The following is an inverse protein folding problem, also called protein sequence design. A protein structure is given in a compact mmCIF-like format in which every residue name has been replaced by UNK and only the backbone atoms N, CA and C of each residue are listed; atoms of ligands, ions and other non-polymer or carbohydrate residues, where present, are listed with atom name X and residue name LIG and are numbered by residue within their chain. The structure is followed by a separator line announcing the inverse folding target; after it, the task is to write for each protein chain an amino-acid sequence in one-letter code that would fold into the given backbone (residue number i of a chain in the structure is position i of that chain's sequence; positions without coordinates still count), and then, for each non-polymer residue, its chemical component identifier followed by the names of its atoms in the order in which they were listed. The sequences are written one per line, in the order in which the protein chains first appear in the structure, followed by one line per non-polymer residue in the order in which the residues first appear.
data_IF_046366750099
#
_entry.id   IF_046366750099
#
_cell.length_a   1.000
_cell.length_b   1.000
_cell.length_c   1.000
_cell.angle_alpha   90.00
_cell.angle_beta   90.00
_cell.angle_gamma   90.00
#
_symmetry.space_group_name_H-M   'P 1'
#
loop_
_entity.id
_entity.type
_entity.pdbx_description
1 polymer ?
#
# COMPACT_ATOMS: atom_id res chain seq x y z
N UNK A 1 18.76 -42.80 22.86
CA UNK A 1 18.35 -42.23 21.80
C UNK A 1 17.48 -40.63 22.71
N UNK A 2 18.14 -39.26 22.55
CA UNK A 2 17.39 -38.62 23.12
C UNK A 2 16.88 -37.29 21.68
N UNK A 3 15.61 -37.56 21.73
CA UNK A 3 14.42 -37.09 20.77
C UNK A 3 15.33 -35.74 20.98
N UNK A 4 15.77 -35.15 19.71
CA UNK A 4 15.98 -33.22 19.76
C UNK A 4 14.53 -33.33 19.47
N UNK A 5 13.61 -32.01 20.24
CA UNK A 5 12.77 -31.47 20.76
C UNK A 5 12.65 -30.35 19.34
N UNK A 6 12.16 -29.98 18.37
CA UNK A 6 11.99 -29.24 17.71
C UNK A 6 12.04 -27.67 18.54
N UNK A 7 13.13 -26.89 18.83
CA UNK A 7 13.21 -25.42 19.18
C UNK A 7 11.66 -24.83 18.91
N UNK A 8 11.04 -23.88 20.20
CA UNK A 8 10.52 -23.56 20.03
C UNK A 8 10.35 -22.29 19.72
N UNK A 9 10.20 -22.11 18.42
CA UNK A 9 9.90 -20.76 17.29
C UNK A 9 8.51 -19.93 17.71
N UNK A 10 9.08 -18.51 18.10
CA UNK A 10 7.82 -17.39 18.67
C UNK A 10 7.67 -16.34 17.04
N UNK A 11 6.79 -15.90 16.57
CA UNK A 11 6.61 -15.57 15.79
C UNK A 11 5.62 -13.75 15.77
N UNK A 12 6.18 -13.18 16.06
CA UNK A 12 6.40 -11.61 16.04
C UNK A 12 6.05 -11.14 14.86
N UNK A 13 4.28 -10.80 14.77
CA UNK A 13 3.98 -9.85 13.10
C UNK A 13 3.30 -8.73 13.63
N UNK A 14 4.23 -7.64 12.95
CA UNK A 14 3.22 -6.22 13.09
C UNK A 14 3.07 -5.94 11.70
N UNK A 15 1.46 -5.31 12.09
CA UNK A 15 0.87 -5.24 10.77
C UNK A 15 0.44 -3.43 10.93
N UNK A 16 1.18 -2.78 9.97
CA UNK A 16 1.65 -1.24 9.72
C UNK A 16 0.28 -1.26 9.04
N UNK A 17 -0.56 0.17 10.05
CA UNK A 17 -1.88 -0.15 9.88
C UNK A 17 -1.54 2.04 9.55
N UNK A 18 -2.11 2.51 8.80
CA UNK A 18 -1.99 4.49 8.20
C UNK A 18 -3.16 4.99 9.40
N UNK A 19 -2.99 6.00 10.03
CA UNK A 19 -4.18 6.81 10.07
C UNK A 19 -4.58 5.96 11.42
N UNK A 20 -6.41 6.31 11.30
CA UNK A 20 -6.99 6.07 12.60
C UNK A 20 -7.87 4.37 11.73
N UNK A 21 -7.03 3.65 12.49
CA UNK A 21 -8.22 2.23 12.25
C UNK A 21 -8.62 1.64 13.45
N UNK A 22 -9.81 1.18 13.17
CA UNK A 22 -11.50 0.85 13.89
C UNK A 22 -10.10 -0.44 14.78
N UNK A 23 -11.17 -1.30 15.91
CA UNK A 23 -10.92 -2.13 16.41
C UNK A 23 -11.00 -3.65 15.51
N UNK A 24 -11.74 -3.09 14.44
CA UNK A 24 -12.17 -3.97 13.35
C UNK A 24 -10.93 -4.32 12.19
N UNK A 25 -10.09 -3.20 12.32
CA UNK A 25 -8.93 -3.90 11.35
C UNK A 25 -7.75 -4.29 11.97
N UNK A 26 -7.64 -4.69 13.51
CA UNK A 26 -6.68 -5.13 14.38
C UNK A 26 -7.09 -6.46 14.29
N UNK A 27 -6.11 -7.25 13.95
CA UNK A 27 -5.76 -8.48 14.25
C UNK A 27 -6.77 -9.19 15.22
N UNK A 28 -7.28 -10.31 15.31
CA UNK A 28 -7.81 -10.96 16.65
C UNK A 28 -6.74 -11.30 17.43
N UNK A 29 -6.92 -11.04 18.73
CA UNK A 29 -5.47 -11.45 19.76
C UNK A 29 -6.23 -12.77 19.77
N UNK A 30 -5.44 -13.76 20.51
CA UNK A 30 -5.50 -14.98 20.76
C UNK A 30 -7.02 -14.55 22.08
N UNK A 31 -7.32 -15.61 22.17
CA UNK A 31 -8.88 -15.89 23.01
C UNK A 31 -8.91 -15.86 24.60
N UNK A 32 -9.33 -14.76 24.95
CA UNK A 32 -9.32 -13.98 26.13
C UNK A 32 -10.18 -15.21 27.10
N UNK A 33 -9.74 -16.15 26.74
CA UNK A 33 -10.38 -17.42 27.87
C UNK A 33 -9.65 -18.71 27.57
N UNK A 34 -8.71 -19.29 28.68
CA UNK A 34 -7.67 -20.58 28.22
C UNK A 34 -9.61 -21.18 28.03
N UNK A 35 -9.29 -22.27 26.92
CA UNK A 35 -9.85 -23.09 26.88
C UNK A 35 -9.60 -24.24 27.81
N UNK A 36 -10.58 -25.17 27.80
CA UNK A 36 -9.93 -26.42 28.78
C UNK A 36 -9.07 -27.21 27.84
N UNK A 37 -8.26 -28.04 28.06
CA UNK A 37 -6.97 -28.75 27.69
C UNK A 37 -6.95 -29.80 26.67
N UNK A 38 -8.24 -29.71 26.27
CA UNK A 38 -8.95 -30.85 25.28
C UNK A 38 -8.96 -30.33 23.85
N UNK A 39 -8.03 -29.71 23.41
CA UNK A 39 -7.94 -29.00 21.63
C UNK A 39 -6.71 -28.64 21.00
N UNK A 40 -5.79 -27.95 22.30
CA UNK A 40 -4.61 -27.83 21.68
C UNK A 40 -4.10 -26.11 21.03
N UNK A 41 -5.27 -25.54 21.24
CA UNK A 41 -5.14 -24.06 21.41
C UNK A 41 -5.26 -23.40 22.99
N UNK A 42 -4.55 -23.22 23.59
CA UNK A 42 -4.12 -22.67 24.66
C UNK A 42 -3.52 -21.05 24.41
N UNK A 43 -3.89 -20.36 25.30
CA UNK A 43 -3.49 -19.06 25.27
C UNK A 43 -2.06 -19.22 25.97
N UNK A 44 -1.42 -19.86 26.64
CA UNK A 44 0.23 -20.49 26.54
C UNK A 44 0.65 -21.21 25.59
N UNK A 45 -0.16 -21.45 24.52
CA UNK A 45 0.69 -22.38 23.49
C UNK A 45 0.51 -21.57 22.20
N UNK A 46 0.31 -20.11 21.94
CA UNK A 46 0.25 -19.61 20.89
C UNK A 46 1.73 -18.99 20.70
N UNK A 47 1.86 -19.72 19.65
CA UNK A 47 3.57 -19.37 19.32
C UNK A 47 3.93 -17.89 18.52
N UNK A 48 2.25 -17.18 17.83
CA UNK A 48 2.44 -16.23 17.24
C UNK A 48 1.36 -14.99 17.83
N UNK A 49 2.11 -13.71 17.72
CA UNK A 49 1.60 -12.55 18.46
C UNK A 49 1.71 -11.53 17.81
N UNK A 50 0.02 -11.38 17.25
CA UNK A 50 -0.10 -9.89 16.38
C UNK A 50 -0.40 -8.64 16.62
N UNK A 51 0.41 -8.09 16.53
CA UNK A 51 0.76 -6.43 16.87
C UNK A 51 0.06 -5.16 15.95
N UNK A 52 -0.64 -4.67 16.05
CA UNK A 52 -0.91 -3.12 15.12
C UNK A 52 -0.08 -2.12 15.37
N UNK A 53 0.48 -1.52 14.71
CA UNK A 53 1.50 -0.70 14.88
C UNK A 53 0.92 0.54 13.62
N UNK A 54 0.92 1.41 14.35
CA UNK A 54 0.56 2.55 13.33
C UNK A 54 1.80 3.57 12.79
N UNK A 55 1.63 3.47 11.56
CA UNK A 55 2.63 4.29 10.57
C UNK A 55 1.80 5.49 9.93
N UNK A 56 3.07 6.14 9.47
CA UNK A 56 2.95 7.59 8.61
C UNK A 56 1.90 7.12 7.42
N UNK A 57 1.01 7.83 7.19
CA UNK A 57 0.25 7.57 6.05
C UNK A 57 1.03 8.71 4.68
N UNK A 58 1.66 7.47 3.82
CA UNK A 58 2.64 8.24 2.94
C UNK A 58 1.92 8.43 1.67
N UNK A 59 0.39 8.26 1.58
CA UNK A 59 -0.55 8.91 0.46
C UNK A 59 -1.11 10.32 0.78
N UNK A 60 -1.00 10.55 2.47
CA UNK A 60 -1.33 12.07 2.62
C UNK A 60 0.12 12.98 2.12
N UNK A 61 -0.24 14.43 2.74
CA UNK A 61 0.74 15.37 2.21
C UNK A 61 2.25 15.37 2.71
N UNK A 62 2.70 14.43 2.67
CA UNK A 62 4.46 14.34 2.90
C UNK A 62 5.05 15.39 3.16
N UNK A 63 4.94 16.53 2.99
CA UNK A 63 5.65 18.34 3.33
C UNK A 63 5.50 17.98 4.46
N UNK A 64 4.44 17.64 5.49
CA UNK A 64 4.57 18.06 6.95
C UNK A 64 5.49 17.11 7.69
N UNK A 65 6.16 15.99 6.66
CA UNK A 65 5.86 14.38 7.24
C UNK A 65 7.87 15.05 7.81
N UNK A 66 8.31 14.24 9.07
CA UNK A 66 9.85 14.14 9.08
C UNK A 66 10.78 13.20 8.58
N UNK A 67 11.65 13.36 7.56
CA UNK A 67 12.79 12.75 6.70
C UNK A 67 12.79 11.36 7.09
N UNK A 68 12.89 10.21 6.43
CA UNK A 68 13.40 8.69 6.72
C UNK A 68 14.89 8.59 7.68
N UNK A 69 14.94 7.66 8.30
CA UNK A 69 14.00 6.13 8.79
C UNK A 69 12.94 6.56 9.57
N UNK A 70 12.10 6.12 9.79
CA UNK A 70 10.91 5.90 10.66
C UNK A 70 10.74 4.89 11.17
N UNK A 71 11.38 4.06 11.75
CA UNK A 71 11.31 2.53 11.82
C UNK A 71 9.91 2.71 13.04
N UNK A 72 9.10 1.31 13.13
CA UNK A 72 8.34 1.00 13.90
C UNK A 72 8.44 -0.54 14.51
N UNK A 73 9.50 -0.59 14.39
CA UNK A 73 10.26 -1.98 15.01
C UNK A 73 11.57 -1.74 15.77
N UNK A 74 12.56 -1.86 16.47
CA UNK A 74 13.88 -1.77 16.89
C UNK A 74 15.03 -2.16 15.51
N UNK A 75 15.36 -1.26 14.99
CA UNK A 75 16.54 -1.36 13.93
C UNK A 75 16.84 -2.37 14.31
N UNK A 76 16.99 -3.36 12.70
CA UNK A 76 17.61 -4.67 13.26
C UNK A 76 17.40 -5.82 13.75
N UNK A 77 16.00 -5.81 13.81
CA UNK A 77 15.60 -7.14 14.53
C UNK A 77 14.35 -7.85 13.22
N UNK A 78 14.07 -7.31 12.41
CA UNK A 78 13.07 -8.32 11.40
C UNK A 78 13.32 -8.85 10.60
N UNK A 79 12.87 -10.04 10.54
CA UNK A 79 13.40 -11.60 10.09
C UNK A 79 12.70 -11.36 8.61
N UNK A 80 11.58 -11.23 8.80
CA UNK A 80 10.81 -10.68 7.26
C UNK A 80 10.05 -9.56 7.26
N UNK A 81 10.14 -8.72 5.97
CA UNK A 81 9.08 -7.71 6.28
C UNK A 81 8.18 -7.71 4.75
N UNK A 82 7.21 -7.54 4.60
CA UNK A 82 6.38 -7.48 3.38
C UNK A 82 5.20 -6.48 3.11
N UNK A 83 5.65 -5.55 1.93
CA UNK A 83 5.27 -4.43 1.51
C UNK A 83 4.17 -4.93 -0.31
N UNK A 84 2.93 -4.85 -0.07
CA UNK A 84 2.05 -5.05 -0.96
C UNK A 84 1.42 -4.12 -1.62
N UNK A 85 1.24 -3.87 -3.03
CA UNK A 85 0.52 -2.90 -3.52
C UNK A 85 0.39 -3.66 -5.04
N UNK A 86 -1.37 -3.40 -5.07
CA UNK A 86 -1.59 -4.13 -6.59
C UNK A 86 -2.27 -3.22 -7.12
N UNK A 87 -2.87 -1.82 -6.29
CA UNK A 87 -3.16 -0.80 -7.56
C UNK A 87 -2.65 0.27 -7.39
N UNK A 88 -2.23 1.19 -8.38
CA UNK A 88 -1.45 2.58 -8.08
C UNK A 88 -1.77 3.56 -7.08
N UNK A 89 -0.74 4.07 -6.76
CA UNK A 89 -1.28 4.84 -5.47
C UNK A 89 -2.42 6.20 -5.72
N UNK A 90 -2.56 7.01 -5.25
CA UNK A 90 -3.60 8.02 -4.87
C UNK A 90 -2.63 9.31 -5.31
N UNK A 91 -1.33 9.50 -5.11
CA UNK A 91 -0.32 10.34 -4.96
C UNK A 91 0.73 10.01 -5.82
N UNK A 92 1.80 10.52 -7.02
CA UNK A 92 2.60 10.78 -7.30
C UNK A 92 3.70 10.94 -6.61
N UNK A 93 3.78 11.51 -5.60
CA UNK A 93 5.03 12.01 -4.26
C UNK A 93 5.54 10.90 -3.84
N UNK A 94 4.22 9.66 -3.20
CA UNK A 94 4.40 8.67 -2.78
C UNK A 94 5.21 8.27 -3.57
N UNK A 95 5.06 7.54 -4.79
CA UNK A 95 5.99 6.53 -5.88
C UNK A 95 7.45 7.57 -5.89
N UNK A 96 7.59 9.18 -6.20
CA UNK A 96 8.73 9.59 -6.54
C UNK A 96 9.62 9.65 -5.23
N UNK A 97 9.27 9.18 -3.91
CA UNK A 97 9.65 9.69 -2.63
C UNK A 97 10.45 8.11 -2.68
N UNK A 98 9.55 6.79 -2.85
CA UNK A 98 10.00 6.05 -2.54
C UNK A 98 11.86 5.07 -2.63
N UNK A 99 12.20 5.64 -3.45
CA UNK A 99 13.28 5.14 -3.60
C UNK A 99 14.50 6.78 -3.19
N UNK A 100 14.03 7.40 -2.28
CA UNK A 100 14.89 8.70 -1.55
C UNK A 100 15.56 8.34 -0.57
N UNK A 101 16.74 8.09 -0.33
CA UNK A 101 17.33 7.82 1.48
C UNK A 101 17.28 8.79 1.80
N UNK A 102 16.98 10.34 2.03
CA UNK A 102 17.06 10.95 1.96
C UNK A 102 15.62 12.10 2.29
N UNK A 103 15.28 11.02 1.54
CA UNK A 103 13.26 11.76 1.25
C UNK A 103 12.24 10.85 2.56
N UNK A 104 10.74 10.73 2.05
CA UNK A 104 10.01 9.98 3.30
C UNK A 104 9.82 8.50 1.88
N UNK A 105 10.54 7.34 2.13
CA UNK A 105 10.45 6.46 2.06
C UNK A 105 10.13 5.49 3.07
N UNK A 106 9.10 4.98 2.54
CA UNK A 106 8.45 3.81 3.30
C UNK A 106 9.37 2.31 3.28
N UNK A 107 10.37 2.10 1.91
CA UNK A 107 11.62 1.11 1.85
C UNK A 107 12.41 1.48 2.54
N UNK A 108 13.06 2.51 2.76
CA UNK A 108 14.01 3.34 3.00
C UNK A 108 13.79 2.74 5.18
N UNK A 109 12.65 3.03 5.57
CA UNK A 109 12.16 2.52 6.68
C UNK A 109 11.81 1.38 7.30
N UNK A 110 11.21 0.11 5.93
CA UNK A 110 11.50 -1.18 6.31
C UNK A 110 12.31 -1.92 6.16
N UNK A 111 13.19 -1.54 5.21
CA UNK A 111 14.84 -1.79 5.21
C UNK A 111 15.60 -1.96 6.52
N UNK A 112 15.57 -0.46 7.05
CA UNK A 112 15.91 -0.68 8.28
C UNK A 112 15.84 -1.36 9.83
N UNK A 113 14.96 -2.03 9.53
CA UNK A 113 14.25 -2.73 10.43
C UNK A 113 14.81 -4.21 10.10
N UNK A 114 14.87 -4.72 8.87
CA UNK A 114 15.56 -5.37 8.78
C UNK A 114 16.56 -6.08 9.53
N UNK A 115 16.64 -7.82 9.86
CA UNK A 115 18.19 -7.90 10.99
C UNK A 115 19.19 -8.43 10.05
N UNK A 116 20.11 -7.95 10.55
CA UNK A 116 21.66 -7.86 9.69
C UNK A 116 21.55 -9.71 9.43
N UNK A 117 21.40 -10.55 9.80
CA UNK A 117 20.99 -12.33 9.90
C UNK A 117 20.39 -12.60 8.88
N UNK A 118 20.43 -12.11 8.01
CA UNK A 118 19.69 -12.56 6.93
C UNK A 118 18.15 -12.06 6.65
N UNK A 119 17.93 -11.33 7.59
CA UNK A 119 16.48 -10.22 6.92
C UNK A 119 15.64 -10.21 5.82
N UNK A 120 15.06 -10.59 5.26
CA UNK A 120 14.18 -10.15 4.09
C UNK A 120 13.10 -9.61 3.99
N UNK A 121 12.91 -8.09 3.03
CA UNK A 121 11.87 -7.80 2.36
C UNK A 121 11.42 -8.04 1.30
N UNK A 122 10.03 -8.52 1.43
CA UNK A 122 9.06 -8.68 -0.22
C UNK A 122 8.33 -7.49 -0.53
N UNK A 123 8.76 -7.34 -1.61
CA UNK A 123 8.09 -5.67 -2.15
C UNK A 123 7.27 -6.27 -3.64
N UNK A 124 6.43 -6.18 -3.71
CA UNK A 124 5.34 -6.37 -4.68
C UNK A 124 4.55 -5.09 -5.07
N UNK A 125 4.75 -4.62 -6.15
CA UNK A 125 4.26 -3.00 -6.25
C UNK A 125 3.85 -3.28 -7.82
N UNK A 126 2.43 -2.34 -8.14
CA UNK A 126 2.27 -2.06 -9.82
C UNK A 126 3.40 -1.40 -10.40
N UNK A 127 3.43 -2.14 -11.88
CA UNK A 127 4.37 -1.58 -12.48
C UNK A 127 3.52 -0.91 -13.19
N UNK A 128 4.34 0.30 -14.02
CA UNK A 128 3.01 1.87 -15.07
C UNK A 128 2.45 0.71 -16.01
N UNK A 129 3.17 -0.52 -16.65
CA UNK A 129 1.62 -1.25 -17.43
C UNK A 129 1.09 -1.67 -16.84
N UNK A 130 0.58 -2.55 -15.53
CA UNK A 130 -0.07 -2.61 -14.73
C UNK A 130 -1.31 -1.71 -14.08
N UNK A 131 -0.51 -0.23 -13.61
CA UNK A 131 -1.62 0.75 -12.90
C UNK A 131 -2.39 1.31 -14.56
N UNK A 132 -2.06 1.08 -15.74
CA UNK A 132 -2.59 1.31 -16.98
C UNK A 132 -3.72 0.48 -17.35
N UNK A 133 -3.31 -0.82 -16.92
CA UNK A 133 -4.15 -2.24 -17.40
C UNK A 133 -5.15 -1.89 -16.24
N UNK A 134 -5.27 -1.45 -14.86
CA UNK A 134 -6.05 -0.92 -13.63
C UNK A 134 -6.96 -0.60 -14.31
N UNK A 135 -6.32 1.28 -14.46
CA UNK A 135 -7.57 1.92 -14.76
C UNK A 135 -8.13 1.89 -15.92
N UNK A 136 -7.76 1.21 -17.12
CA UNK A 136 -7.92 0.94 -18.44
C UNK A 136 -9.38 -0.46 -18.23
N UNK A 137 -9.44 -1.63 -17.67
CA UNK A 137 -9.62 -2.69 -17.80
C UNK A 137 -10.86 -2.94 -16.27
N UNK A 138 -10.15 -2.61 -15.20
CA UNK A 138 -10.74 -2.68 -13.76
C UNK A 138 -11.65 -1.80 -13.35
N UNK A 139 -10.82 -0.40 -13.52
CA UNK A 139 -11.37 1.12 -13.39
C UNK A 139 -12.69 1.49 -14.00
N UNK A 140 -11.85 1.92 -15.05
CA UNK A 140 -12.60 2.89 -16.46
C UNK A 140 -14.02 2.23 -17.00
N UNK A 141 -14.41 0.94 -16.94
CA UNK A 141 -15.32 0.51 -17.44
C UNK A 141 -16.73 0.78 -16.36
N UNK A 142 -16.55 0.77 -15.28
CA UNK A 142 -17.06 1.36 -14.00
C UNK A 142 -17.66 2.64 -13.73
N UNK A 143 -16.04 3.27 -13.58
CA UNK A 143 -15.98 4.99 -13.35
C UNK A 143 -17.00 5.96 -14.07
N UNK A 144 -16.02 5.66 -15.50
CA UNK A 144 -16.49 6.60 -16.40
C UNK A 144 -18.09 6.64 -17.39
N UNK A 145 -18.63 5.68 -17.06
CA UNK A 145 -20.24 5.85 -16.97
C UNK A 145 -20.66 6.45 -15.99
N UNK A 146 -20.07 5.74 -14.76
CA UNK A 146 -20.84 6.76 -13.38
C UNK A 146 -20.63 8.26 -13.25
N UNK A 147 -19.39 8.91 -14.09
CA UNK A 147 -19.23 10.12 -13.92
C UNK A 147 -20.01 10.16 -14.93
N UNK A 148 -20.09 9.81 -16.25
CA UNK A 148 -20.66 10.40 -17.53
C UNK A 148 -22.41 10.47 -16.91
N UNK A 149 -22.95 9.54 -16.29
CA UNK A 149 -24.25 9.66 -15.23
C UNK A 149 -24.32 10.43 -14.53
N UNK A 150 -23.61 10.98 -13.79
CA UNK A 150 -23.78 12.15 -13.14
C UNK A 150 -23.60 13.49 -13.29
N UNK A 151 -22.72 13.53 -14.55
CA UNK A 151 -22.85 14.72 -15.28
C UNK A 151 -24.22 15.24 -16.23
N UNK A 152 -24.56 14.08 -16.50
CA UNK A 152 -26.10 13.95 -17.15
C UNK A 152 -27.11 14.44 -16.29
N UNK A 153 -27.19 13.43 -15.50
CA UNK A 153 -28.41 13.66 -14.27
C UNK A 153 -28.18 15.00 -12.79
N UNK A 154 -26.90 15.00 -12.79
CA UNK A 154 -26.55 15.73 -11.38
C UNK A 154 -25.95 17.75 -12.07
N UNK A 155 -26.12 17.45 -13.71
CA UNK A 155 -24.81 18.73 -13.94
C UNK A 155 -23.69 18.82 -13.55
N UNK A 156 -23.06 17.53 -13.20
CA UNK A 156 -21.39 17.45 -12.47
C UNK A 156 -20.68 18.30 -13.73
N UNK A 157 -19.88 19.16 -13.19
CA UNK A 157 -19.12 19.83 -13.68
C UNK A 157 -18.08 18.78 -14.28
N UNK A 158 -17.42 19.35 -15.97
CA UNK A 158 -16.40 18.89 -16.53
C UNK A 158 -15.24 19.00 -16.28
N UNK A 159 -14.57 19.41 -15.44
CA UNK A 159 -13.18 19.44 -14.43
C UNK A 159 -13.66 18.68 -13.32
N UNK A 160 -14.74 18.88 -12.67
CA UNK A 160 -14.68 17.69 -11.63
C UNK A 160 -14.79 16.22 -12.20
N UNK A 161 -16.09 16.14 -12.94
CA UNK A 161 -15.31 14.93 -13.33
C UNK A 161 -14.40 14.51 -14.61
N UNK A 162 -13.39 15.08 -14.90
CA UNK A 162 -12.31 14.35 -14.88
C UNK A 162 -11.03 14.18 -14.00
N UNK A 163 -11.08 15.66 -13.03
CA UNK A 163 -10.29 15.43 -11.79
C UNK A 163 -10.74 14.09 -10.93
N UNK A 164 -11.69 13.89 -10.51
CA UNK A 164 -12.37 12.37 -10.10
C UNK A 164 -11.86 11.09 -10.99
N UNK A 165 -12.06 10.96 -12.48
CA UNK A 165 -11.60 10.42 -13.34
C UNK A 165 -10.21 9.36 -13.25
N UNK A 166 -9.51 10.59 -12.52
CA UNK A 166 -8.20 10.55 -13.18
C UNK A 166 -7.16 10.02 -11.67
N UNK A 167 -6.58 8.59 -11.68
CA UNK A 167 -5.28 8.35 -10.90
C UNK A 167 -4.43 9.33 -11.51
N UNK A 168 -3.91 10.46 -10.91
CA UNK A 168 -2.43 10.99 -11.23
C UNK A 168 -1.23 10.29 -11.05
N UNK A 169 -1.59 9.26 -10.01
CA UNK A 169 0.25 8.69 -9.92
C UNK A 169 0.81 7.77 -11.26
N UNK A 170 -0.62 7.23 -11.86
CA UNK A 170 0.22 6.34 -13.33
C UNK A 170 1.05 7.35 -14.44
N UNK A 171 0.53 8.41 -14.55
CA UNK A 171 1.44 9.01 -15.43
C UNK A 171 2.70 8.83 -14.51
N UNK A 172 2.85 9.04 -13.48
CA UNK A 172 4.75 9.13 -13.19
C UNK A 172 4.79 7.75 -12.72
N UNK A 173 4.40 6.81 -12.92
CA UNK A 173 4.88 5.39 -12.77
C UNK A 173 5.86 4.90 -13.36
N UNK A 174 7.11 4.04 -13.06
CA UNK A 174 7.88 3.36 -14.04
C UNK A 174 7.71 1.83 -14.41
N UNK A 175 8.03 1.50 -15.27
CA UNK A 175 8.07 0.17 -15.93
C UNK A 175 8.86 -1.17 -14.71
N UNK A 176 8.84 -2.14 -14.94
CA UNK A 176 9.57 -3.26 -14.27
C UNK A 176 11.02 -2.98 -14.17
N UNK A 177 11.76 -2.28 -15.36
CA UNK A 177 13.28 -2.19 -15.25
C UNK A 177 14.09 -1.22 -14.36
N UNK A 178 12.99 -0.04 -15.28
CA UNK A 178 13.61 1.02 -13.95
C UNK A 178 13.11 1.36 -12.35
N UNK A 179 12.11 0.12 -12.36
CA UNK A 179 12.21 -0.06 -10.72
C UNK A 179 13.25 -0.78 -10.28
N UNK A 180 13.56 -1.54 -10.62
CA UNK A 180 14.61 -2.72 -9.93
C UNK A 180 15.87 -1.54 -10.36
N UNK A 181 16.03 -0.80 -11.50
CA UNK A 181 17.27 0.08 -11.42
C UNK A 181 17.57 0.89 -10.08
N UNK A 182 16.44 1.63 -9.59
CA UNK A 182 15.80 2.53 -8.93
C UNK A 182 16.15 1.48 -7.67
N UNK A 183 15.73 0.19 -7.34
CA UNK A 183 15.99 -0.31 -5.72
C UNK A 183 17.56 -1.14 -6.09
N UNK A 184 18.03 -1.04 -7.06
CA UNK A 184 19.75 -1.51 -6.49
C UNK A 184 20.29 -0.28 -6.49
N UNK A 185 20.23 0.75 -7.40
CA UNK A 185 20.82 2.35 -6.41
C UNK A 185 20.38 2.46 -5.47
N UNK A 186 19.65 2.04 -4.44
CA UNK A 186 19.16 2.40 -3.29
C UNK A 186 19.23 1.24 -2.44
N UNK A 187 20.16 -0.07 -2.87
CA UNK A 187 20.06 -1.15 -2.16
C UNK A 187 22.16 -0.62 -1.82
N UNK A 188 22.64 -0.18 -2.86
CA UNK A 188 23.24 0.91 -2.90
C UNK A 188 24.24 1.76 -1.94
N UNK A 189 23.40 2.54 -1.41
CA UNK A 189 23.59 3.99 -0.86
C UNK A 189 23.03 3.38 0.34
N UNK A 190 22.41 2.47 0.37
CA UNK A 190 21.71 1.98 1.93
C UNK A 190 23.54 1.40 2.66
N UNK A 191 23.92 0.40 1.26
CA UNK A 191 24.83 -0.13 2.31
C UNK A 191 26.20 0.69 1.88
N UNK A 192 26.10 1.80 1.88
CA UNK A 192 27.17 2.62 1.50
C UNK A 192 28.02 3.18 3.25
N UNK A 193 29.09 3.48 3.76
CA UNK A 193 30.00 3.85 5.11
C UNK A 193 29.08 4.99 5.06
N UNK A 194 28.90 6.17 4.65
CA UNK A 194 28.32 7.82 4.68
C UNK A 194 26.91 7.46 4.55
N UNK A 195 26.13 6.70 4.74
CA UNK A 195 24.87 7.07 5.24
C UNK A 195 24.49 7.33 6.32
N UNK A 196 23.35 8.21 6.58
CA UNK A 196 22.87 8.74 7.63
C UNK A 196 22.33 7.52 8.55
N UNK A 197 22.26 6.33 7.90
CA UNK A 197 21.48 5.02 8.73
C UNK A 197 22.49 4.44 9.22
N UNK A 198 23.50 4.69 9.07
CA UNK A 198 24.40 3.99 10.28
C UNK A 198 24.15 4.44 12.03
N UNK A 199 23.21 5.78 11.87
CA UNK A 199 23.08 4.91 13.38
C UNK A 199 21.71 4.71 13.97
N UNK A 200 21.24 3.65 12.65
CA UNK A 200 20.13 2.49 12.82
C UNK A 200 20.79 1.31 12.76
N UNK A 201 22.29 1.08 12.51
CA UNK A 201 22.50 0.46 12.36
C UNK A 201 24.43 -0.26 13.01
N UNK A 202 24.02 -0.77 13.79
CA UNK A 202 25.56 -0.96 14.82
C UNK A 202 26.52 -1.54 13.64
N UNK A 203 26.37 -2.42 12.61
CA UNK A 203 27.39 -2.88 12.03
C UNK A 203 27.13 -2.73 10.57
N UNK A 204 28.60 -2.89 9.50
CA UNK A 204 28.09 -2.97 8.31
C UNK A 204 27.56 -4.33 7.29
N UNK A 205 26.76 -3.58 7.02
CA UNK A 205 25.25 -4.69 5.92
C UNK A 205 25.51 -3.99 4.71
N UNK A 206 25.17 -4.95 3.87
CA UNK A 206 24.73 -4.46 2.35
C UNK A 206 22.92 -4.92 2.06
N UNK A 207 22.54 -4.71 1.09
CA UNK A 207 21.04 -4.87 0.69
C UNK A 207 21.70 -5.73 -0.55
N UNK A 208 20.96 -6.76 -0.94
CA UNK A 208 20.74 -7.68 -2.06
C UNK A 208 19.19 -7.94 -2.13
N UNK A 209 19.50 -7.95 -3.53
CA UNK A 209 18.46 -8.22 -4.77
C UNK A 209 18.21 -9.49 -4.62
N UNK A 210 17.42 -10.50 -4.28
CA UNK A 210 17.85 -11.85 -4.49
C UNK A 210 16.79 -12.39 -5.20
N UNK A 211 15.58 -11.95 -5.76
CA UNK A 211 14.72 -12.10 -6.69
C UNK A 211 13.89 -11.21 -7.33
N UNK A 212 14.10 -10.87 -8.41
CA UNK A 212 12.75 -9.50 -9.20
C UNK A 212 12.24 -10.27 -10.67
N UNK A 213 11.13 -10.09 -10.51
CA UNK A 213 9.77 -10.78 -11.63
C UNK A 213 9.13 -9.76 -11.39
N UNK A 214 8.60 -9.99 -13.28
CA UNK A 214 7.16 -9.55 -13.48
C UNK A 214 6.01 -10.51 -13.30
N UNK A 215 5.05 -10.24 -12.45
CA UNK A 215 3.62 -11.09 -12.14
C UNK A 215 2.73 -10.66 -13.02
N UNK A 216 1.68 -11.22 -12.98
CA UNK A 216 0.46 -10.47 -13.75
C UNK A 216 -0.83 -11.31 -12.65
N UNK A 217 -1.43 -10.44 -11.92
CA UNK A 217 -2.47 -10.31 -11.03
C UNK A 217 -3.61 -10.43 -11.13
N UNK A 218 -4.54 -11.40 -11.38
CA UNK A 218 -6.05 -11.05 -11.82
C UNK A 218 -6.95 -10.38 -10.29
N UNK A 219 -7.29 -9.51 -10.25
CA UNK A 219 -8.22 -8.63 -8.81
C UNK A 219 -9.24 -9.07 -8.89
N UNK A 220 -9.88 -9.40 -8.12
CA UNK A 220 -11.05 -10.11 -7.60
C UNK A 220 -11.97 -8.80 -7.42
N UNK A 221 -13.22 -8.51 -7.69
CA UNK A 221 -13.69 -7.15 -7.92
C UNK A 221 -14.46 -7.10 -6.65
N UNK A 222 -14.35 -7.64 -5.29
CA UNK A 222 -14.61 -7.62 -4.19
C UNK A 222 -14.04 -6.81 -3.38
N UNK A 223 -12.42 -7.42 -3.96
CA UNK A 223 -11.35 -6.84 -3.15
C UNK A 223 -10.99 -6.02 -3.60
N UNK A 224 -11.18 -5.25 -4.70
CA UNK A 224 -9.81 -3.84 -5.30
C UNK A 224 -10.91 -2.73 -5.31
N UNK A 225 -12.35 -3.19 -5.11
CA UNK A 225 -13.52 -2.36 -5.30
C UNK A 225 -14.06 -1.61 -4.06
N UNK A 226 -14.26 -2.87 -2.92
CA UNK A 226 -14.46 -2.58 -1.45
C UNK A 226 -13.76 -2.57 -0.60
N UNK A 227 -12.33 -2.83 -0.80
CA UNK A 227 -11.19 -3.06 -0.15
C UNK A 227 -9.90 -2.34 -0.03
N UNK A 228 -9.66 -1.97 -1.37
CA UNK A 228 -8.59 -1.00 -1.45
C UNK A 228 -9.33 -0.11 -2.29
N UNK A 229 -9.45 0.69 -3.68
CA UNK A 229 -9.66 1.73 -3.99
C UNK A 229 -10.16 2.40 -3.38
N UNK A 230 -11.83 2.08 -2.92
CA UNK A 230 -12.64 3.12 -1.99
C UNK A 230 -11.88 3.09 -0.82
N UNK A 231 -10.91 2.51 -0.15
CA UNK A 231 -10.25 3.11 1.34
C UNK A 231 -9.36 4.04 1.26
N UNK A 232 -8.75 3.73 -0.47
CA UNK A 232 -7.69 4.97 -0.32
C UNK A 232 -7.67 5.89 -1.19
N UNK A 233 -8.93 6.11 -2.24
CA UNK A 233 -9.12 7.32 -2.78
C UNK A 233 -10.65 7.87 -2.33
N UNK A 234 -10.88 7.48 -1.12
CA UNK A 234 -12.53 8.49 -0.17
C UNK A 234 -11.44 9.81 0.08
N UNK A 235 -9.85 10.00 0.42
CA UNK A 235 -9.61 11.01 1.21
C UNK A 235 -9.29 12.30 0.20
N UNK A 236 -8.98 11.66 -1.21
CA UNK A 236 -9.04 12.58 -2.66
C UNK A 236 -10.03 13.02 -2.93
N UNK A 237 -11.19 12.22 -3.00
CA UNK A 237 -12.07 12.09 -3.69
C UNK A 237 -13.15 13.01 -2.94
N UNK A 238 -13.18 12.86 -1.38
CA UNK A 238 -13.49 14.39 -0.33
C UNK A 238 -13.01 15.29 -0.71
N UNK A 239 -11.96 15.66 -0.68
CA UNK A 239 -10.92 16.53 -0.78
C UNK A 239 -10.98 17.38 -2.13
N UNK A 240 -11.63 17.15 -3.10
CA UNK A 240 -11.83 17.40 -4.73
C UNK A 240 -13.07 18.00 -4.86
N UNK A 241 -13.94 16.92 -4.27
CA UNK A 241 -15.77 17.54 -4.13
C UNK A 241 -15.59 19.06 -3.42
N UNK A 242 -15.39 18.68 -2.17
CA UNK A 242 -15.01 19.81 -1.00
C UNK A 242 -14.50 21.06 -1.45
N UNK A 243 -13.55 20.91 -2.18
CA UNK A 243 -12.58 22.17 -2.57
C UNK A 243 -13.53 22.52 -4.11
N UNK A 244 -14.35 22.05 -4.52
CA UNK A 244 -14.91 22.48 -5.84
C UNK A 244 -16.27 23.35 -5.19
N UNK A 245 -16.61 22.94 -4.49
CA UNK A 245 -18.03 23.20 -3.87
C UNK A 245 -17.27 24.29 -2.74
N UNK A 246 -16.85 24.62 -2.31
CA UNK A 246 -16.17 25.71 -1.61
C UNK A 246 -15.44 27.07 -2.46
N UNK A 247 -15.66 26.86 -3.43
CA UNK A 247 -15.11 28.14 -4.37
C UNK A 247 -16.36 28.87 -5.29
N UNK A 248 -17.62 28.35 -4.73
CA UNK A 248 -18.56 28.85 -4.69
C UNK A 248 -19.63 28.27 -6.17
N UNK A 249 -18.63 26.82 -6.46
CA UNK A 249 -19.33 26.62 -8.05
C UNK A 249 -20.32 25.72 -7.85
N UNK A 250 -21.57 26.38 -7.90
CA UNK A 250 -22.83 25.85 -7.32
C UNK A 250 -23.23 24.48 -8.64
N UNK A 251 -23.01 23.65 -8.58
CA UNK A 251 -23.74 22.78 -9.01
C UNK A 251 -25.14 22.89 -9.35
N UNK A 252 -25.46 23.37 -10.28
CA UNK A 252 -26.56 24.28 -10.84
C UNK A 252 -27.76 24.38 -10.13
N UNK A 253 -28.64 25.96 -9.98
CA UNK A 253 -29.57 25.91 -8.96
C UNK A 253 -30.65 24.91 -9.07
N UNK A 254 -30.53 23.37 -10.45
CA UNK A 254 -31.09 22.66 -10.60
C UNK A 254 -31.02 21.73 -10.00
N UNK A 255 -29.79 21.20 -9.21
CA UNK A 255 -29.05 19.75 -8.80
C UNK A 255 -29.48 20.03 -7.03
N UNK A 256 -29.87 18.94 -6.82
CA UNK A 256 -30.35 18.46 -4.83
C UNK A 256 -29.14 17.84 -4.66
N UNK A 257 -27.55 17.77 -5.25
CA UNK A 257 -27.15 16.96 -4.93
C UNK A 257 -26.13 17.33 -3.79
N UNK A 258 -25.72 16.90 -2.50
CA UNK A 258 -24.97 17.41 -1.85
C UNK A 258 -24.18 17.53 -1.90
N UNK A 259 -22.23 17.89 -1.35
CA UNK A 259 -20.76 16.89 -1.19
C UNK A 259 -20.47 15.84 -0.74
N UNK A 260 -21.52 15.73 0.19
CA UNK A 260 -21.56 14.27 0.91
C UNK A 260 -22.44 13.20 -0.03
N UNK A 261 -23.38 13.44 -0.39
CA UNK A 261 -23.94 12.92 -1.41
C UNK A 261 -23.51 12.25 -2.77
N UNK A 262 -22.63 13.41 -3.50
CA UNK A 262 -21.83 13.13 -4.22
C UNK A 262 -20.66 11.87 -3.89
N UNK A 263 -19.76 12.36 -3.10
CA UNK A 263 -18.88 11.24 -2.56
C UNK A 263 -19.22 10.10 -2.27
N UNK A 264 -20.26 9.32 -1.93
CA UNK A 264 -21.03 8.77 -1.72
C UNK A 264 -21.38 7.40 -3.14
N UNK A 265 -22.38 8.73 -3.75
CA UNK A 265 -22.24 8.61 -5.02
C UNK A 265 -21.49 7.59 -6.31
N UNK A 266 -20.30 8.32 -6.02
CA UNK A 266 -18.79 8.06 -6.32
C UNK A 266 -18.37 6.63 -5.82
N UNK A 267 -18.05 6.78 -4.41
CA UNK A 267 -17.69 5.27 -3.90
C UNK A 267 -18.32 4.10 -3.95
N UNK A 268 -19.49 4.64 -3.89
CA UNK A 268 -20.78 3.22 -3.68
C UNK A 268 -21.19 2.76 -5.20
N UNK A 269 -20.96 3.93 -6.05
CA UNK A 269 -21.54 3.65 -7.40
C UNK A 269 -20.16 2.67 -7.86
N UNK A 270 -18.51 2.90 -7.75
CA UNK A 270 -17.80 1.97 -7.96
C UNK A 270 -17.74 0.79 -7.01
N UNK A 271 -18.61 0.32 -5.85
CA UNK A 271 -18.70 -1.14 -5.35
C UNK A 271 -19.56 -1.67 -5.66
N UNK A 272 -20.89 -0.81 -6.05
CA UNK A 272 -22.10 -1.73 -6.46
C UNK A 272 -22.66 -1.93 -7.92
N UNK A 273 -21.92 -1.42 -8.49
CA UNK A 273 -22.27 -1.36 -10.22
C UNK A 273 -21.58 -2.59 -10.85
N UNK A 274 -22.13 -3.09 -11.50
CA UNK A 274 -21.62 -4.68 -12.59
C UNK A 274 -20.90 -3.93 -13.74
N UNK A 275 -19.45 -4.78 -14.49
CA UNK A 275 -19.03 -4.23 -14.87
C UNK A 275 -20.26 -4.29 -16.34
N UNK A 276 -20.36 -3.50 -17.21
CA UNK A 276 -20.57 -3.79 -18.99
C UNK A 276 -20.38 -4.64 -19.70
N UNK A 277 -21.73 -5.60 -20.19
CA UNK A 277 -21.48 -6.85 -21.54
C UNK A 277 -20.24 -6.45 -21.87
N UNK A 278 -19.49 -7.31 -21.69
CA UNK A 278 -18.24 -7.92 -22.45
C UNK A 278 -16.91 -6.67 -21.66
N UNK A 279 -17.55 -6.01 -20.41
CA UNK A 279 -15.88 -5.31 -19.95
C UNK A 279 -15.84 -5.30 -18.72
N UNK A 280 -15.71 -6.74 -18.16
CA UNK A 280 -15.29 -7.39 -17.41
C UNK A 280 -13.33 -7.31 -18.08
N UNK A 281 -12.64 -7.26 -16.82
CA UNK A 281 -11.31 -7.27 -17.05
C UNK A 281 -10.71 -8.94 -17.62
N UNK A 282 -10.03 -8.85 -18.81
CA UNK A 282 -9.35 -9.82 -19.63
C UNK A 282 -8.11 -10.02 -19.22
N UNK A 283 -7.32 -9.41 -18.91
CA UNK A 283 -6.20 -9.36 -18.64
C UNK A 283 -5.81 -8.76 -17.03
N UNK A 284 -4.55 -9.61 -16.63
CA UNK A 284 -4.24 -9.08 -14.82
C UNK A 284 -3.47 -7.58 -14.97
N UNK A 285 -3.58 -7.50 -13.60
CA UNK A 285 -2.41 -6.10 -13.41
C UNK A 285 -0.86 -7.13 -13.01
N UNK A 286 -0.19 -6.38 -14.16
CA UNK A 286 1.41 -6.49 -14.14
C UNK A 286 1.67 -5.56 -12.55
N UNK A 287 2.45 -6.52 -11.73
CA UNK A 287 3.47 -6.14 -11.02
C UNK A 287 4.78 -6.49 -10.81
N UNK A 288 5.99 -5.76 -10.21
CA UNK A 288 7.07 -5.92 -9.75
C UNK A 288 7.26 -7.38 -8.70
N UNK A 289 7.57 -8.00 -8.64
CA UNK A 289 8.03 -8.84 -7.40
C UNK A 289 9.67 -8.94 -7.10
N UNK A 290 9.87 -8.31 -6.40
CA UNK A 290 11.03 -7.81 -5.59
C UNK A 290 11.63 -8.55 -4.63
N UNK A 291 12.83 -9.61 -4.30
CA UNK A 291 13.09 -9.91 -2.40
C UNK A 291 14.74 -9.48 -2.17
N UNK A 292 14.23 -8.55 -1.33
CA UNK A 292 15.78 -7.80 -0.78
C UNK A 292 16.23 -8.36 0.32
N UNK A 293 17.32 -8.80 0.20
CA UNK A 293 17.65 -9.33 1.95
C UNK A 293 18.70 -8.85 2.23
N UNK A 294 19.46 -7.83 3.87
CA UNK A 294 20.19 -7.83 4.43
C UNK A 294 21.16 -8.52 4.91
N UNK A 295 22.16 -8.41 4.61
CA UNK A 295 23.77 -9.62 4.61
C UNK A 295 24.29 -8.79 5.46
N UNK A 296 25.32 -9.91 6.32
CA UNK A 296 26.00 -8.71 7.20
C UNK A 296 27.52 -8.56 6.32
N UNK A 297 28.21 -7.71 5.78
CA UNK A 297 28.75 -7.04 5.01
C UNK A 297 30.22 -8.29 5.72
N UNK A 298 31.09 -9.24 5.15
CA UNK A 298 31.93 -9.86 5.18
C UNK A 298 33.14 -8.70 5.53
N UNK A 299 34.24 -8.99 6.45
CA UNK A 299 35.32 -8.38 6.78
C UNK A 299 35.78 -8.96 5.95
#
# INVERSE_FOLDING_TARGET
MTTMGTPLCWINVFHALPGKFGINDVPTSPPSTPDPPVGGRDYFTSTTFDSAVRVVDYQDNLTSMPRSPHPIVPPSTIGVSIIERYIPPTNSNEFAEMFNVNGRSLLVDRLVELSMDSGSLLFIYPTKTGAETFTRQYLGPILDPLLRSMRTIHHLPVDLAASLGKMSAVASMMEFEDILAKLERLCEKLGNRDSQIRRYSPGTSRFVIDLAQRQTVMLERSVWAERWWTKQEKTRIKDTVTKYFRIGHRVSDQSDITPTSMIHAVLDGVTSKPYPPGGAPTDGVEVGVFVIRRVAAEN
#
